data_IF_618501351295
#
_entry.id   IF_618501351295
#
_cell.length_a   1.000
_cell.length_b   1.000
_cell.length_c   1.000
_cell.angle_alpha   90.00
_cell.angle_beta   90.00
_cell.angle_gamma   90.00
#
_symmetry.space_group_name_H-M   'P 1'
#
loop_
_entity.id
_entity.type
_entity.pdbx_description
1 polymer ?
#
# COMPACT_ATOMS: atom_id res chain seq x y z
N UNK A 1 0.22 27.07 -4.88
CA UNK A 1 -0.89 26.92 -5.10
C UNK A 1 -0.85 25.34 -5.10
N UNK A 2 -2.22 25.32 -4.01
CA UNK A 2 -2.12 23.64 -3.64
C UNK A 2 -3.50 23.19 -5.09
N UNK A 3 -3.21 22.23 -5.72
CA UNK A 3 -4.32 21.50 -6.59
C UNK A 3 -4.54 20.48 -6.75
N UNK A 4 -5.64 19.86 -6.52
CA UNK A 4 -6.72 18.45 -6.56
C UNK A 4 -6.58 17.68 -7.95
N UNK A 5 -5.86 17.18 -7.96
CA UNK A 5 -6.25 15.55 -8.94
C UNK A 5 -6.99 14.52 -8.77
N UNK A 6 -7.48 13.56 -9.60
CA UNK A 6 -7.13 12.02 -8.98
C UNK A 6 -6.18 11.51 -8.94
N UNK A 7 -6.02 10.24 -8.09
CA UNK A 7 -5.15 9.26 -7.67
C UNK A 7 -4.62 8.71 -8.93
N UNK A 8 -5.22 8.26 -10.11
CA UNK A 8 -4.95 7.40 -10.80
C UNK A 8 -4.00 8.96 -12.46
N UNK A 9 -3.88 9.98 -11.70
CA UNK A 9 -3.15 11.17 -12.41
C UNK A 9 -2.07 10.81 -11.84
N UNK A 10 -1.51 10.85 -10.94
CA UNK A 10 -0.58 10.45 -9.88
C UNK A 10 0.36 9.45 -10.32
N UNK A 11 -0.35 8.23 -10.20
CA UNK A 11 -0.18 7.52 -9.84
C UNK A 11 -0.74 6.02 -10.95
N UNK A 12 0.21 5.18 -10.80
CA UNK A 12 -0.19 3.48 -11.48
C UNK A 12 -0.57 2.71 -10.69
N UNK A 13 -2.01 2.29 -10.93
CA UNK A 13 -2.66 0.84 -10.10
C UNK A 13 -2.52 -0.06 -10.35
N UNK A 14 -2.20 -0.98 -10.40
CA UNK A 14 -2.47 -2.47 -10.61
C UNK A 14 -3.00 -3.41 -9.33
N UNK A 15 -3.45 -4.39 -10.08
CA UNK A 15 -4.07 -5.38 -8.76
C UNK A 15 -2.76 -6.69 -8.88
N UNK A 16 -2.60 -7.12 -7.95
CA UNK A 16 -1.57 -8.63 -7.89
C UNK A 16 -2.56 -9.64 -8.84
N UNK A 17 -1.55 -10.48 -8.85
CA UNK A 17 -2.02 -12.14 -9.86
C UNK A 17 -3.22 -12.53 -9.20
N UNK A 18 -4.26 -12.69 -10.70
CA UNK A 18 -5.11 -13.94 -10.30
C UNK A 18 -4.96 -15.05 -9.77
N UNK A 19 -5.56 -16.02 -9.61
CA UNK A 19 -5.21 -17.66 -9.09
C UNK A 19 -4.59 -17.73 -10.29
N UNK A 20 -5.18 -17.86 -11.47
CA UNK A 20 -4.50 -18.59 -12.85
C UNK A 20 -2.63 -18.22 -13.38
N UNK A 21 -2.40 -17.09 -12.15
CA UNK A 21 -1.61 -16.78 -12.81
C UNK A 21 -0.16 -16.94 -11.11
N UNK A 22 -1.09 -17.08 -10.21
CA UNK A 22 -0.24 -17.73 -8.87
C UNK A 22 -0.97 -18.77 -8.33
N UNK A 23 -0.68 -19.77 -8.16
CA UNK A 23 -1.12 -21.02 -7.94
C UNK A 23 -0.74 -21.41 -6.42
N UNK A 24 -1.59 -22.22 -5.49
CA UNK A 24 -0.89 -22.59 -4.45
C UNK A 24 0.58 -23.81 -4.24
N UNK A 25 0.81 -24.59 -5.26
CA UNK A 25 1.67 -25.21 -5.50
C UNK A 25 2.73 -24.13 -5.97
N UNK A 26 2.75 -22.83 -6.06
CA UNK A 26 3.26 -21.65 -6.32
C UNK A 26 4.29 -21.34 -5.08
N UNK A 27 3.69 -21.12 -3.91
CA UNK A 27 3.96 -20.83 -2.94
C UNK A 27 5.22 -22.00 -2.11
N UNK A 28 6.30 -21.70 -1.41
CA UNK A 28 6.94 -22.16 -0.79
C UNK A 28 7.51 -21.51 0.85
N UNK A 29 8.29 -22.64 1.35
CA UNK A 29 8.35 -21.71 3.06
C UNK A 29 9.51 -20.79 2.91
N UNK A 30 10.55 -20.86 2.06
CA UNK A 30 11.32 -19.87 1.99
C UNK A 30 11.51 -19.06 0.42
N UNK A 31 12.02 -18.23 0.31
CA UNK A 31 12.17 -17.23 -1.04
C UNK A 31 11.43 -15.55 -0.79
N UNK A 32 11.02 -14.87 -2.01
CA UNK A 32 10.28 -13.52 -2.14
C UNK A 32 9.06 -13.47 -1.34
N UNK A 33 8.91 -12.45 -0.59
CA UNK A 33 7.58 -12.46 0.42
C UNK A 33 6.41 -12.20 -0.60
N UNK A 34 4.97 -12.86 -0.65
CA UNK A 34 3.84 -12.12 -1.29
C UNK A 34 2.94 -11.78 -0.38
N UNK A 35 3.28 -10.34 -0.51
CA UNK A 35 1.95 -9.37 0.54
C UNK A 35 0.80 -9.74 -0.47
N UNK A 36 -0.23 -10.11 1.19
CA UNK A 36 -1.49 -10.52 0.95
C UNK A 36 -2.56 -9.58 1.92
N UNK A 37 -3.67 -9.42 1.63
CA UNK A 37 -4.35 -8.58 2.60
C UNK A 37 -4.04 -8.63 4.64
N UNK A 38 -3.89 -9.79 4.59
CA UNK A 38 -3.85 -10.56 5.97
C UNK A 38 -2.49 -9.60 6.72
N UNK A 39 -1.68 -9.46 5.81
CA UNK A 39 -0.14 -9.23 6.12
C UNK A 39 0.00 -7.76 6.35
N UNK A 40 -1.26 -7.08 5.67
CA UNK A 40 -1.26 -5.45 6.03
C UNK A 40 -2.06 -5.31 7.52
N UNK A 41 -1.35 -4.94 8.59
CA UNK A 41 -1.93 -4.56 9.85
C UNK A 41 -1.33 -2.88 10.22
N UNK A 42 -2.58 -2.29 10.94
CA UNK A 42 -2.02 -1.37 11.11
C UNK A 42 -1.40 -0.09 9.94
N UNK A 43 -1.48 -0.28 8.90
CA UNK A 43 -0.68 0.49 7.79
C UNK A 43 0.78 0.24 7.81
N UNK A 44 1.24 -1.07 8.22
CA UNK A 44 2.45 -1.71 8.00
C UNK A 44 2.38 -3.23 7.58
N UNK A 45 3.20 -3.96 6.86
CA UNK A 45 3.28 -5.11 7.02
C UNK A 45 3.77 -6.03 8.15
N UNK A 46 3.21 -6.88 8.09
CA UNK A 46 3.43 -8.23 9.15
C UNK A 46 3.82 -9.18 8.44
N UNK A 47 5.32 -9.86 8.37
CA UNK A 47 6.04 -10.63 7.83
C UNK A 47 5.64 -12.23 8.64
N UNK A 48 5.55 -12.21 9.74
CA UNK A 48 5.73 -13.49 10.63
C UNK A 48 5.00 -14.76 9.83
N UNK A 49 3.90 -14.78 9.13
CA UNK A 49 3.33 -15.64 8.57
C UNK A 49 3.16 -15.58 7.17
N UNK A 50 4.22 -14.08 6.27
CA UNK A 50 4.37 -14.05 5.01
C UNK A 50 4.02 -15.86 3.75
N UNK A 51 3.37 -15.56 2.71
CA UNK A 51 3.57 -16.35 1.97
C UNK A 51 4.81 -16.05 1.09
N UNK A 52 5.55 -17.03 0.58
CA UNK A 52 6.78 -16.82 -0.03
C UNK A 52 6.72 -17.67 -1.36
N UNK A 53 7.45 -17.13 -2.81
CA UNK A 53 7.52 -17.76 -3.69
C UNK A 53 9.05 -17.98 -4.19
N UNK A 54 9.23 -18.54 -4.85
CA UNK A 54 10.56 -18.97 -5.68
C UNK A 54 11.25 -17.68 -6.65
N UNK A 55 12.55 -17.66 -6.68
CA UNK A 55 12.91 -16.47 -7.36
C UNK A 55 12.74 -16.46 -9.13
N UNK A 56 12.69 -17.64 -9.50
CA UNK A 56 11.92 -18.24 -10.58
C UNK A 56 10.05 -17.64 -10.89
N UNK A 57 9.50 -17.63 -9.85
CA UNK A 57 8.11 -17.41 -10.12
C UNK A 57 7.99 -16.19 -10.30
N UNK A 58 9.15 -15.36 -9.39
CA UNK A 58 9.35 -13.66 -8.53
C UNK A 58 9.26 -13.48 -10.04
N UNK A 59 10.53 -14.06 -10.93
CA UNK A 59 10.99 -13.54 -12.12
C UNK A 59 9.46 -13.44 -13.21
N UNK A 60 9.25 -14.43 -13.34
CA UNK A 60 7.83 -14.57 -14.14
C UNK A 60 6.37 -13.61 -14.13
N UNK A 61 6.58 -12.62 -12.68
CA UNK A 61 5.31 -12.23 -11.93
C UNK A 61 6.16 -11.10 -11.89
N UNK A 62 7.39 -10.45 -12.51
CA UNK A 62 7.83 -8.91 -12.20
C UNK A 62 7.10 -8.03 -12.13
N UNK A 63 5.67 -8.06 -13.40
CA UNK A 63 4.98 -6.79 -13.28
C UNK A 63 4.53 -6.51 -11.58
N UNK A 64 4.39 -7.63 -11.23
CA UNK A 64 3.81 -7.10 -9.63
C UNK A 64 4.70 -6.94 -8.92
N UNK A 65 5.96 -6.97 -8.95
CA UNK A 65 6.85 -6.50 -7.79
C UNK A 65 6.51 -5.39 -7.75
N UNK A 66 6.99 -5.36 -5.80
CA UNK A 66 6.72 -4.47 -5.17
C UNK A 66 8.56 -3.61 -5.10
N UNK A 67 8.48 -2.11 -4.59
CA UNK A 67 9.69 -1.51 -4.65
C UNK A 67 9.25 -0.25 -3.40
N UNK A 68 10.43 -0.06 -2.98
CA UNK A 68 10.48 1.38 -2.04
C UNK A 68 9.76 2.73 -2.39
N UNK A 69 8.64 2.60 -1.68
CA UNK A 69 7.80 3.74 -1.78
C UNK A 69 6.30 3.04 -2.33
N UNK A 70 6.12 1.62 -2.97
CA UNK A 70 5.32 1.74 -3.63
C UNK A 70 3.80 1.81 -1.83
N UNK A 71 2.69 1.95 -2.35
CA UNK A 71 1.57 2.27 -0.98
C UNK A 71 1.15 0.43 -1.38
N UNK A 72 0.52 0.06 -0.62
CA UNK A 72 -0.35 -1.11 -0.97
C UNK A 72 -1.74 -1.40 -0.37
N UNK A 73 -2.71 -1.68 -1.00
CA UNK A 73 -3.82 -1.36 -0.49
C UNK A 73 -4.34 -3.30 -0.34
N UNK A 74 -5.68 -3.52 0.54
CA UNK A 74 -6.27 -4.70 0.38
C UNK A 74 -7.48 -4.37 -0.22
N UNK A 75 -7.92 -5.44 -1.04
CA UNK A 75 -8.82 -5.21 -2.00
C UNK A 75 -10.30 -5.39 -1.01
N UNK A 76 -10.26 -6.19 -0.12
CA UNK A 76 -11.24 -6.39 0.66
C UNK A 76 -10.84 -6.62 1.98
N UNK A 77 -12.28 -6.30 3.25
CA UNK A 77 -11.93 -6.21 4.62
C UNK A 77 -11.84 -5.14 4.81
N UNK A 78 -10.62 -4.85 5.36
CA UNK A 78 -9.66 -3.42 5.99
C UNK A 78 -9.86 -2.49 4.76
N UNK A 79 -10.62 -1.92 3.87
CA UNK A 79 -10.07 -1.37 2.26
C UNK A 79 -9.95 -0.21 2.27
N UNK A 80 -10.09 0.54 3.61
CA UNK A 80 -9.21 1.97 3.99
C UNK A 80 -8.12 1.83 4.79
N UNK A 81 -7.45 0.84 5.12
CA UNK A 81 -5.96 0.78 5.49
C UNK A 81 -5.18 0.56 4.49
N UNK A 82 -3.93 0.74 4.61
CA UNK A 82 -2.55 0.36 3.49
C UNK A 82 -1.76 0.72 3.76
N UNK A 83 -0.63 0.04 3.29
CA UNK A 83 0.74 -0.21 4.16
C UNK A 83 1.74 0.50 2.72
N UNK A 84 2.65 1.53 3.92
CA UNK A 84 3.99 2.36 3.27
C UNK A 84 5.08 1.06 2.82
N UNK A 85 5.64 1.07 1.43
CA UNK A 85 7.05 0.19 1.45
C UNK A 85 8.14 1.19 1.72
N UNK A 86 8.87 1.24 2.92
CA UNK A 86 9.82 1.52 3.47
C UNK A 86 11.02 0.78 3.54
N UNK A 87 11.33 0.08 1.87
CA UNK A 87 12.32 -1.07 2.25
C UNK A 87 12.88 -1.65 0.79
N UNK A 88 13.90 -1.95 0.44
CA UNK A 88 14.37 -1.97 -0.99
C UNK A 88 14.46 -3.57 -1.08
N UNK A 89 14.05 -4.37 0.12
CA UNK A 89 14.32 -5.31 -0.66
C UNK A 89 12.73 -5.86 -1.73
N UNK A 90 13.29 -7.63 -2.40
CA UNK A 90 12.01 -7.82 -3.06
C UNK A 90 10.88 -8.49 -2.24
N UNK A 91 9.62 -7.65 -2.86
CA UNK A 91 8.22 -8.41 -2.45
C UNK A 91 7.22 -8.60 -3.76
N UNK A 92 6.48 -9.26 -3.79
CA UNK A 92 5.12 -9.47 -4.70
C UNK A 92 3.80 -8.54 -4.25
N UNK A 93 3.47 -7.91 -5.02
CA UNK A 93 1.86 -7.87 -4.42
C UNK A 93 1.15 -8.82 -4.87
N UNK A 94 0.67 -9.56 -4.35
CA UNK A 94 -0.17 -10.64 -4.02
C UNK A 94 -1.28 -10.51 -4.33
N UNK A 95 -2.53 -11.53 -4.53
CA UNK A 95 -3.70 -11.86 -4.71
C UNK A 95 -4.26 -11.13 -3.97
N UNK A 96 -5.46 -10.83 -4.34
CA UNK A 96 -6.20 -9.70 -3.35
C UNK A 96 -5.74 -7.92 -2.59
N UNK A 97 -4.47 -7.79 -3.57
CA UNK A 97 -3.95 -5.94 -3.25
C UNK A 97 -3.56 -5.79 -4.17
N UNK A 98 -3.83 -4.31 -4.04
CA UNK A 98 -2.96 -3.36 -5.25
C UNK A 98 -2.16 -3.02 -4.87
N UNK A 99 -1.10 -2.80 -5.76
CA UNK A 99 -0.11 -1.65 -6.19
C UNK A 99 -0.16 -0.35 -6.15
N UNK A 100 0.20 0.51 -5.71
CA UNK A 100 0.22 2.04 -6.15
C UNK A 100 1.08 2.82 -5.71
N UNK A 101 2.01 3.00 -7.05
CA UNK A 101 3.13 3.60 -7.76
C UNK A 101 2.66 4.83 -8.47
N UNK A 102 3.95 5.57 -7.12
CA UNK A 102 3.61 7.00 -8.21
C UNK A 102 4.50 7.36 -9.37
N UNK A 103 4.05 8.12 -10.36
CA UNK A 103 4.26 7.75 -11.72
C UNK A 103 5.29 9.52 -11.89
N UNK A 104 4.92 10.23 -11.26
CA UNK A 104 5.20 11.42 -11.41
C UNK A 104 6.41 12.18 -10.39
N UNK A 105 7.01 13.23 -10.51
CA UNK A 105 8.19 13.54 -9.89
C UNK A 105 6.82 15.04 -9.06
N UNK A 106 6.39 14.89 -8.98
CA UNK A 106 5.03 16.44 -8.80
C UNK A 106 4.82 15.78 -7.05
N UNK A 107 4.78 14.62 -6.86
CA UNK A 107 4.22 14.17 -5.87
C UNK A 107 5.43 13.14 -4.83
N UNK A 108 5.46 13.26 -3.89
CA UNK A 108 6.15 12.24 -2.91
C UNK A 108 5.48 11.41 -2.07
N UNK A 109 6.19 10.24 -2.43
CA UNK A 109 5.17 8.88 -2.25
C UNK A 109 4.37 8.51 -0.81
N UNK A 110 5.80 8.95 0.55
CA UNK A 110 5.54 9.27 1.85
C UNK A 110 4.81 10.20 2.12
N UNK A 111 4.31 11.24 1.60
CA UNK A 111 2.95 12.28 1.81
C UNK A 111 1.87 11.42 1.27
N UNK A 112 1.85 10.77 0.14
CA UNK A 112 1.32 10.64 -0.41
C UNK A 112 0.20 9.48 0.06
N UNK A 113 1.07 8.53 1.23
CA UNK A 113 0.69 7.30 1.60
C UNK A 113 -0.15 8.23 3.22
N UNK A 114 0.34 8.86 3.62
CA UNK A 114 -0.30 10.04 4.73
C UNK A 114 -1.05 10.59 4.75
N UNK A 115 -1.58 11.03 3.63
CA UNK A 115 -2.30 11.86 3.03
C UNK A 115 -4.04 10.54 2.55
N UNK A 116 -3.46 9.56 2.02
CA UNK A 116 -4.30 8.34 2.05
C UNK A 116 -4.97 7.56 3.70
N UNK A 117 -4.33 8.13 4.17
CA UNK A 117 -4.72 8.01 5.88
C UNK A 117 -5.44 9.06 6.76
N UNK A 118 -5.83 10.14 5.92
CA UNK A 118 -6.86 11.19 6.21
C UNK A 118 -7.97 10.75 6.08
N UNK A 119 -8.49 10.87 7.93
CA UNK A 119 -10.09 10.86 7.68
C UNK A 119 -10.96 10.83 6.87
N UNK A 120 -10.65 12.02 6.08
CA UNK A 120 -11.57 12.31 4.81
C UNK A 120 -11.95 11.38 3.55
N UNK A 121 -10.25 10.99 3.33
CA UNK A 121 -10.02 10.20 2.11
C UNK A 121 -10.39 8.58 2.48
N UNK A 122 -10.24 8.41 3.88
CA UNK A 122 -11.00 6.39 4.23
C UNK A 122 -12.60 6.68 4.04
N UNK A 123 -13.06 8.19 4.85
CA UNK A 123 -14.45 7.70 4.64
C UNK A 123 -14.97 7.69 3.04
N UNK A 124 -14.23 8.63 2.00
CA UNK A 124 -14.47 8.60 0.85
C UNK A 124 -14.20 7.13 -0.46
N UNK A 125 -13.00 6.27 0.42
CA UNK A 125 -12.75 4.93 0.22
C UNK A 125 -14.08 4.34 0.51
N UNK A 126 -14.60 4.19 1.73
CA UNK A 126 -15.63 3.27 2.36
C UNK A 126 -16.65 3.57 1.69
N UNK A 127 -17.28 4.71 1.26
CA UNK A 127 -18.32 5.05 0.90
C UNK A 127 -18.17 4.78 -1.00
N UNK A 128 -17.63 4.66 -1.67
CA UNK A 128 -17.50 4.12 -3.03
C UNK A 128 -17.31 2.92 -3.03
N UNK A 129 -16.88 2.29 -2.37
CA UNK A 129 -16.81 0.69 -2.42
C UNK A 129 -18.00 -0.23 -2.43
N UNK A 130 -17.63 -0.96 -3.32
CA UNK A 130 -18.63 -2.03 -3.71
C UNK A 130 -19.34 -3.23 -2.60
N UNK A 131 -19.98 -3.31 -2.19
CA UNK A 131 -20.58 -4.39 -1.60
C UNK A 131 -20.87 -4.16 -0.32
N UNK A 132 -22.39 -4.35 -0.13
CA UNK A 132 -22.86 -3.90 1.62
C UNK A 132 -22.35 -4.99 2.90
N UNK A 133 -22.28 -5.98 2.90
CA UNK A 133 -21.47 -6.75 3.64
C UNK A 133 -19.80 -7.07 3.91
N UNK A 134 -19.18 -7.12 2.80
CA UNK A 134 -18.04 -7.09 2.49
C UNK A 134 -17.71 -6.23 1.07
N UNK A 135 -17.17 -4.93 1.54
CA UNK A 135 -16.51 -3.71 1.10
C UNK A 135 -15.55 -4.15 -0.07
N UNK A 136 -15.62 -4.04 -1.12
CA UNK A 136 -14.66 -4.33 -2.22
C UNK A 136 -13.92 -3.03 -3.23
N UNK A 137 -12.86 -3.04 -3.16
CA UNK A 137 -12.29 -2.00 -4.19
C UNK A 137 -12.00 -2.17 -5.59
N UNK A 138 -11.97 -1.70 -6.37
CA UNK A 138 -11.33 -1.99 -7.98
C UNK A 138 -10.51 -0.80 -7.88
N UNK A 139 -9.04 -1.20 -9.00
CA UNK A 139 -8.60 0.34 -9.46
C UNK A 139 -9.34 1.31 -10.20
N UNK A 140 -10.77 1.50 -10.53
CA UNK A 140 -11.54 3.01 -11.12
C UNK A 140 -11.52 3.54 -9.60
N UNK A 141 -12.02 2.71 -8.80
CA UNK A 141 -12.67 3.77 -7.58
C UNK A 141 -10.98 3.88 -6.91
N UNK A 142 -9.92 3.56 -6.89
CA UNK A 142 -8.59 4.00 -6.47
C UNK A 142 -8.17 5.33 -6.82
N UNK A 143 -8.62 4.64 -8.75
CA UNK A 143 -7.99 6.01 -9.60
C UNK A 143 -8.94 7.33 -9.40
N UNK A 144 -9.83 7.05 -8.81
CA UNK A 144 -10.71 8.38 -8.54
C UNK A 144 -10.63 9.27 -7.03
N UNK A 145 -9.88 8.27 -6.42
CA UNK A 145 -9.75 8.80 -5.16
C UNK A 145 -8.58 10.40 -5.33
N UNK A 146 -9.70 11.38 -4.92
CA UNK A 146 -9.07 12.95 -4.82
C UNK A 146 -8.16 13.31 -3.75
N UNK A 147 -7.22 13.75 -4.71
CA UNK A 147 -5.59 13.84 -3.93
C UNK A 147 -5.05 15.41 -3.95
N UNK A 148 -4.90 16.00 -2.82
CA UNK A 148 -4.28 17.11 -3.06
C UNK A 148 -3.51 17.24 -2.95
N UNK A 149 -2.78 18.29 -3.87
CA UNK A 149 -0.77 18.28 -4.03
C UNK A 149 -0.44 19.42 -3.33
N UNK A 150 0.42 19.69 -2.72
CA UNK A 150 0.55 21.39 -2.16
C UNK A 150 2.25 21.28 -2.90
N UNK A 151 2.52 22.47 -3.03
CA UNK A 151 3.87 22.31 -2.98
C UNK A 151 4.88 21.38 -3.00
N UNK A 152 5.78 20.86 -3.68
CA UNK A 152 6.41 19.35 -3.51
C UNK A 152 7.76 19.80 -1.99
N UNK A 153 7.77 21.17 -1.83
CA UNK A 153 8.66 21.72 -0.09
C UNK A 153 7.21 21.63 0.85
N UNK A 154 6.62 21.79 0.73
CA UNK A 154 5.48 21.24 1.60
C UNK A 154 5.12 20.00 1.93
N UNK A 155 5.12 18.99 0.71
CA UNK A 155 5.00 17.70 1.12
C UNK A 155 5.80 16.55 1.75
N UNK A 156 7.28 17.56 0.99
CA UNK A 156 8.55 16.99 2.34
C UNK A 156 8.28 17.46 3.80
N UNK A 157 8.32 18.57 4.40
CA UNK A 157 8.08 18.90 5.27
C UNK A 157 6.65 18.44 6.06
N UNK A 158 5.70 17.94 5.52
CA UNK A 158 4.68 17.23 6.10
C UNK A 158 4.88 15.61 6.25
N UNK A 159 5.48 15.12 5.35
CA UNK A 159 6.40 13.74 5.37
C UNK A 159 7.15 13.92 6.51
N UNK A 160 8.09 14.63 6.63
CA UNK A 160 9.15 14.37 7.67
C UNK A 160 8.51 14.84 9.13
N UNK A 161 7.49 15.42 9.38
CA UNK A 161 6.60 16.03 10.62
C UNK A 161 6.08 15.05 11.32
N UNK A 162 5.30 13.64 10.12
CA UNK A 162 4.24 12.40 10.44
C UNK A 162 4.92 11.57 10.67
N UNK A 163 6.56 11.19 9.60
CA UNK A 163 7.40 10.38 10.18
C UNK A 163 7.95 10.03 11.57
N UNK A 164 8.33 11.38 11.97
CA UNK A 164 8.99 11.33 13.09
C UNK A 164 7.92 11.17 14.28
N UNK A 165 6.90 11.89 14.14
CA UNK A 165 5.28 11.18 15.34
C UNK A 165 5.41 9.95 14.72
N UNK A 166 5.27 9.05 13.95
CA UNK A 166 5.49 7.60 13.62
C UNK A 166 6.21 7.00 14.55
N UNK A 167 7.46 7.13 14.35
CA UNK A 167 8.54 6.80 15.04
C UNK A 167 8.59 6.56 15.81
N UNK A 168 8.09 7.86 16.77
CA UNK A 168 8.21 7.99 18.16
C UNK A 168 6.63 6.93 19.25
N UNK A 169 6.07 7.23 18.32
CA UNK A 169 4.65 6.03 18.74
C UNK A 169 4.90 4.91 18.64
N UNK A 170 5.58 4.62 17.24
CA UNK A 170 6.30 2.79 17.48
C UNK A 170 7.56 2.77 18.88
N UNK A 171 8.24 3.62 18.78
CA UNK A 171 9.04 3.64 20.28
C UNK A 171 8.50 2.92 21.92
N UNK A 172 7.66 4.31 21.20
CA UNK A 172 6.84 3.67 22.32
C UNK A 172 6.23 2.59 22.87
N UNK A 173 5.30 1.84 22.10
CA UNK A 173 4.74 0.81 21.89
C UNK A 173 5.79 -0.47 22.10
N UNK A 174 7.44 -0.62 21.64
CA UNK A 174 8.19 -1.22 21.70
C UNK A 174 8.34 -1.56 23.56
N UNK A 175 8.54 -0.04 23.92
CA UNK A 175 8.87 -0.15 25.34
C UNK A 175 7.26 -0.67 26.37
N UNK A 176 6.58 -0.26 25.73
CA UNK A 176 5.86 -0.91 26.67
C UNK A 176 5.51 -2.33 26.39
N UNK A 177 5.65 -2.54 25.53
CA UNK A 177 5.99 -4.23 24.94
C UNK A 177 7.01 -5.00 25.93
N UNK A 178 8.09 -4.40 26.74
CA UNK A 178 9.08 -4.81 27.02
C UNK A 178 8.98 -4.66 28.93
N UNK A 179 7.52 -4.47 29.17
CA UNK A 179 7.43 -3.91 30.38
C UNK A 179 6.52 -5.11 30.64
#
# INVERSE_FOLDING_TARGET
MSKVVQLGDVADIITGPFGSQLHESDYKMEGIPVIMPQDIKDGKLNFEDVARISENDFQRLIRYSVQNGDIIFPRRGDIEKHAYIDSDEDFLCGTGCFRVRVKTTEINSKYLSYYLDNVHVRKWITNHAVGSNMPNLNTGILSEIPVMIPTYSVQIKIARLLSVIEAKIQNNVKINDNL
#
